data_IF_518250771351
#
_entry.id   IF_518250771351
#
_cell.length_a   1.000
_cell.length_b   1.000
_cell.length_c   1.000
_cell.angle_alpha   90.00
_cell.angle_beta   90.00
_cell.angle_gamma   90.00
#
_symmetry.space_group_name_H-M   'P 1'
#
loop_
_entity.id
_entity.type
_entity.pdbx_description
1 polymer ?
#
# COMPACT_ATOMS: atom_id res chain seq x y z
N UNK A 1 -44.42 -5.46 -19.83
CA UNK A 1 -44.49 -3.90 -19.68
C UNK A 1 -44.06 -3.07 -20.52
N UNK A 2 -44.76 -1.84 -21.13
CA UNK A 2 -44.10 -1.42 -22.41
C UNK A 2 -43.86 -0.14 -22.11
N UNK A 3 -42.44 -0.07 -22.04
CA UNK A 3 -41.53 1.35 -21.16
C UNK A 3 -42.19 2.51 -22.48
N UNK A 4 -41.85 3.28 -21.27
CA UNK A 4 -43.07 4.60 -21.59
C UNK A 4 -41.44 5.48 -22.18
N UNK A 5 -41.33 6.28 -23.73
CA UNK A 5 -40.61 7.05 -24.48
C UNK A 5 -39.87 8.19 -22.86
N UNK A 6 -40.79 8.51 -22.05
CA UNK A 6 -40.56 9.14 -21.00
C UNK A 6 -39.70 8.18 -19.81
N UNK A 7 -39.89 7.32 -19.59
CA UNK A 7 -39.05 6.34 -18.13
C UNK A 7 -38.15 5.97 -19.25
N UNK A 8 -37.96 5.90 -20.84
CA UNK A 8 -36.43 5.52 -21.39
C UNK A 8 -35.20 6.77 -21.89
N UNK A 9 -35.58 7.62 -21.35
CA UNK A 9 -35.26 9.21 -21.52
C UNK A 9 -34.90 9.52 -20.43
N UNK A 10 -35.35 9.58 -18.97
CA UNK A 10 -34.88 9.58 -17.83
C UNK A 10 -34.45 8.14 -17.31
N UNK A 11 -34.09 7.24 -17.72
CA UNK A 11 -33.14 6.48 -17.39
C UNK A 11 -32.07 6.47 -18.23
N UNK A 12 -31.73 7.08 -19.71
CA UNK A 12 -30.42 6.99 -20.19
C UNK A 12 -29.72 8.62 -19.44
N UNK A 13 -30.74 9.62 -18.95
CA UNK A 13 -29.69 10.62 -18.63
C UNK A 13 -29.55 10.24 -17.13
N UNK A 14 -29.70 9.16 -16.21
CA UNK A 14 -29.09 8.94 -14.70
C UNK A 14 -28.12 7.90 -15.50
N UNK A 15 -28.29 6.65 -16.34
CA UNK A 15 -27.58 6.31 -16.65
C UNK A 15 -25.69 7.06 -17.05
N UNK A 16 -26.03 8.13 -17.75
CA UNK A 16 -24.80 9.04 -18.27
C UNK A 16 -24.26 9.89 -17.26
N UNK A 17 -24.93 10.03 -16.13
CA UNK A 17 -24.85 11.28 -14.82
C UNK A 17 -23.64 9.81 -13.99
N UNK A 18 -24.24 9.02 -13.74
CA UNK A 18 -23.64 8.10 -13.14
C UNK A 18 -22.03 7.04 -14.19
N UNK A 19 -22.40 7.31 -14.85
CA UNK A 19 -21.13 7.20 -15.80
C UNK A 19 -19.76 8.32 -15.69
N UNK A 20 -20.42 9.32 -15.49
CA UNK A 20 -19.65 10.70 -15.01
C UNK A 20 -18.93 10.58 -13.96
N UNK A 21 -19.98 10.25 -13.17
CA UNK A 21 -19.50 10.07 -11.52
C UNK A 21 -18.21 8.77 -11.37
N UNK A 22 -18.22 8.03 -12.69
CA UNK A 22 -17.64 6.33 -12.31
C UNK A 22 -16.06 7.10 -12.59
N UNK A 23 -16.10 7.30 -13.61
CA UNK A 23 -14.65 8.05 -14.51
C UNK A 23 -14.47 9.39 -13.58
N UNK A 24 -14.62 9.62 -12.95
CA UNK A 24 -14.11 10.71 -11.83
C UNK A 24 -12.99 10.79 -11.26
N UNK A 25 -12.84 9.40 -10.93
CA UNK A 25 -11.16 9.11 -10.03
C UNK A 25 -10.20 8.71 -11.31
N UNK A 26 -10.71 8.67 -12.57
CA UNK A 26 -9.60 8.64 -13.67
C UNK A 26 -9.14 9.66 -13.81
N UNK A 27 -10.24 11.11 -13.73
CA UNK A 27 -9.91 12.67 -13.87
C UNK A 27 -9.35 13.02 -13.29
N UNK A 28 -9.65 12.96 -11.82
CA UNK A 28 -9.20 13.18 -10.53
C UNK A 28 -8.44 12.61 -9.15
N UNK A 29 -7.44 12.13 -9.89
CA UNK A 29 -6.39 11.55 -8.53
C UNK A 29 -7.23 12.06 -7.31
N UNK A 30 -7.36 10.63 -6.63
CA UNK A 30 -7.65 10.97 -4.89
C UNK A 30 -6.32 11.65 -3.80
N UNK A 31 -6.60 13.05 -3.81
CA UNK A 31 -5.46 13.37 -3.34
C UNK A 31 -4.56 12.75 -2.06
N UNK A 32 -3.41 12.53 -1.76
CA UNK A 32 -2.68 12.14 -0.33
C UNK A 32 -3.07 12.53 0.36
N UNK A 33 -4.32 11.86 1.21
CA UNK A 33 -4.02 12.57 2.15
C UNK A 33 -3.11 12.10 3.49
N UNK A 34 -2.47 13.13 3.58
CA UNK A 34 -1.21 12.62 4.94
C UNK A 34 -1.72 12.26 6.14
N UNK A 35 -3.06 12.68 6.45
CA UNK A 35 -3.95 12.53 7.64
C UNK A 35 -4.62 10.89 7.45
N UNK A 36 -4.86 10.41 6.28
CA UNK A 36 -5.73 9.14 6.23
C UNK A 36 -4.63 8.02 6.98
N UNK A 37 -5.37 7.49 8.02
CA UNK A 37 -4.75 6.40 8.47
C UNK A 37 -5.36 5.43 7.56
N UNK A 38 -4.05 5.22 6.80
CA UNK A 38 -4.04 3.65 6.41
C UNK A 38 -3.32 2.85 7.19
N UNK A 39 -4.33 2.39 8.08
CA UNK A 39 -3.61 1.41 9.24
C UNK A 39 -3.81 0.26 8.96
N UNK A 40 -3.19 -0.35 8.22
CA UNK A 40 -2.91 -1.10 7.02
C UNK A 40 -1.37 -1.80 7.32
N UNK A 41 -0.37 -0.91 7.69
CA UNK A 41 0.84 -1.10 7.70
C UNK A 41 1.70 0.21 8.89
N UNK A 42 1.91 -0.93 9.49
CA UNK A 42 2.97 -0.70 10.54
C UNK A 42 4.08 -0.80 10.48
N UNK A 43 4.86 0.77 10.46
CA UNK A 43 6.43 0.75 10.64
C UNK A 43 6.88 0.95 11.71
N UNK A 44 7.94 -0.23 12.00
CA UNK A 44 8.59 -0.39 13.01
C UNK A 44 9.84 1.18 13.55
N UNK A 45 9.50 1.98 14.63
CA UNK A 45 11.49 2.68 14.74
C UNK A 45 12.59 1.96 14.79
N UNK A 46 13.11 2.37 13.93
CA UNK A 46 14.82 2.26 13.75
C UNK A 46 15.30 1.50 12.89
N UNK A 47 16.76 0.78 12.80
CA UNK A 47 16.98 -0.08 11.39
C UNK A 47 17.43 -1.17 12.34
N UNK A 48 17.26 -2.23 11.88
CA UNK A 48 17.51 -3.26 12.76
C UNK A 48 18.55 -4.54 11.10
N UNK A 49 18.84 -5.46 12.11
CA UNK A 49 19.91 -6.35 11.40
C UNK A 49 18.54 -7.49 11.00
N UNK A 50 18.40 -7.35 9.34
CA UNK A 50 17.32 -8.45 8.77
C UNK A 50 17.72 -9.40 8.04
N UNK A 51 17.13 -10.23 8.30
CA UNK A 51 17.77 -11.56 7.97
C UNK A 51 16.86 -12.47 7.06
N UNK A 52 17.08 -13.00 5.78
CA UNK A 52 15.85 -13.77 5.27
C UNK A 52 15.87 -14.65 5.92
N UNK A 53 14.38 -15.24 5.76
CA UNK A 53 14.16 -16.73 6.21
C UNK A 53 15.26 -17.50 5.79
N UNK A 54 15.70 -17.60 4.43
CA UNK A 54 17.08 -18.78 3.79
C UNK A 54 18.31 -18.40 4.26
N UNK A 55 18.43 -17.47 5.24
CA UNK A 55 19.46 -16.82 5.95
C UNK A 55 20.62 -16.44 4.28
N UNK A 56 20.20 -16.21 3.37
CA UNK A 56 21.50 -16.56 1.98
C UNK A 56 21.28 -14.04 2.29
N UNK A 57 20.41 -13.75 2.55
CA UNK A 57 20.80 -12.30 3.05
C UNK A 57 20.65 -11.66 4.31
N UNK A 58 21.00 -10.97 4.72
CA UNK A 58 21.60 -10.40 5.87
C UNK A 58 22.26 -9.13 5.77
N UNK A 59 21.32 -7.83 6.05
CA UNK A 59 21.27 -6.43 6.14
C UNK A 59 20.52 -5.94 7.02
N UNK A 60 21.29 -4.48 6.87
CA UNK A 60 20.36 -3.12 7.54
C UNK A 60 19.52 -2.73 7.27
N UNK A 61 18.23 -2.53 7.63
CA UNK A 61 16.52 -2.18 6.91
C UNK A 61 15.85 -2.30 8.01
N UNK A 62 14.55 -1.45 7.82
CA UNK A 62 13.20 -1.52 8.39
C UNK A 62 12.92 -2.26 8.09
N UNK A 63 11.44 -2.61 9.20
CA UNK A 63 10.91 -3.53 9.17
C UNK A 63 9.31 -2.56 8.88
N UNK A 64 8.71 -3.77 8.15
CA UNK A 64 7.85 -2.92 8.11
C UNK A 64 6.45 -3.76 7.81
N UNK A 65 5.37 -3.63 9.02
CA UNK A 65 4.50 -5.31 9.35
C UNK A 65 3.01 -4.81 8.52
N UNK A 66 2.71 -5.58 7.36
CA UNK A 66 0.80 -5.34 6.80
C UNK A 66 0.01 -6.11 8.24
N UNK A 67 -0.57 -4.95 9.06
CA UNK A 67 -1.69 -5.41 10.25
C UNK A 67 -3.14 -6.27 9.35
N UNK A 68 -3.09 -6.49 8.31
CA UNK A 68 -4.55 -6.89 7.39
C UNK A 68 -3.94 -8.40 7.32
N UNK A 69 -2.95 -9.09 6.68
CA UNK A 69 -2.18 -9.97 6.70
C UNK A 69 -0.89 -10.69 7.61
N UNK A 70 -0.94 -9.65 8.32
CA UNK A 70 0.29 -10.39 9.68
C UNK A 70 1.75 -10.70 8.74
N UNK A 71 1.88 -10.21 7.60
CA UNK A 71 2.74 -10.37 6.81
C UNK A 71 4.02 -9.06 7.50
N UNK A 72 5.91 -9.43 7.77
CA UNK A 72 6.73 -8.48 8.00
C UNK A 72 7.58 -8.60 6.49
N UNK A 73 7.49 -7.44 6.22
CA UNK A 73 8.26 -6.90 4.83
C UNK A 73 9.84 -6.49 5.77
N UNK A 74 10.67 -6.77 5.30
CA UNK A 74 12.16 -6.27 5.64
C UNK A 74 12.40 -5.23 4.16
N UNK A 75 12.83 -3.75 4.53
CA UNK A 75 13.20 -2.60 3.53
C UNK A 75 14.58 -2.47 4.29
N UNK A 76 15.50 -3.00 3.11
CA UNK A 76 16.98 -2.55 3.17
C UNK A 76 17.37 -1.64 3.01
N UNK A 77 18.12 -0.92 4.06
CA UNK A 77 18.89 0.75 4.20
C UNK A 77 20.45 0.55 4.53
N UNK A 78 21.26 0.40 3.24
CA UNK A 78 22.40 0.76 3.22
C UNK A 78 23.37 1.32 4.28
N UNK A 79 22.82 1.84 5.22
CA UNK A 79 23.55 2.34 6.26
C UNK A 79 22.73 2.29 7.58
N UNK A 80 22.79 2.44 8.56
CA UNK A 80 22.27 2.80 10.16
C UNK A 80 20.80 3.58 9.71
N UNK A 81 20.88 4.73 8.88
CA UNK A 81 19.78 5.37 8.52
C UNK A 81 18.19 4.90 8.67
N UNK A 82 17.15 5.72 8.67
CA UNK A 82 15.94 4.90 8.80
C UNK A 82 15.19 4.59 7.40
N UNK A 83 16.22 5.43 5.99
CA UNK A 83 15.48 6.23 5.16
C UNK A 83 16.85 4.86 4.01
N UNK A 84 16.16 4.55 2.48
CA UNK A 84 17.21 4.32 1.62
C UNK A 84 17.91 5.38 1.23
N UNK A 85 19.26 5.22 1.38
CA UNK A 85 20.05 6.44 1.11
C UNK A 85 21.29 5.83 -0.13
N UNK A 86 21.54 6.81 -0.46
CA UNK A 86 22.45 6.70 -1.74
C UNK A 86 23.83 6.89 -1.63
N UNK A 87 24.92 6.58 -1.77
CA UNK A 87 25.98 6.63 -1.70
C UNK A 87 26.64 7.56 -2.47
N UNK A 88 26.32 7.28 -4.02
CA UNK A 88 26.43 8.12 -5.17
C UNK A 88 25.52 7.87 -6.28
N UNK A 89 25.08 8.63 -6.60
CA UNK A 89 23.86 8.83 -7.79
C UNK A 89 22.76 10.07 -7.55
N UNK A 90 22.30 10.22 -8.63
CA UNK A 90 20.96 11.53 -8.97
C UNK A 90 19.88 11.12 -9.07
N UNK A 91 19.53 10.03 -8.66
CA UNK A 91 17.88 8.93 -8.45
C UNK A 91 17.37 8.59 -7.71
N UNK A 92 16.18 9.38 -7.39
CA UNK A 92 16.15 8.86 -5.49
C UNK A 92 16.27 7.20 -5.11
N UNK A 93 16.69 6.66 -4.90
CA UNK A 93 16.80 5.04 -4.12
C UNK A 93 15.36 4.34 -3.78
N UNK A 94 15.09 3.52 -4.31
CA UNK A 94 13.57 3.02 -4.45
C UNK A 94 14.61 1.51 -3.50
N UNK A 95 13.69 0.89 -2.19
CA UNK A 95 14.10 0.14 -1.65
C UNK A 95 13.10 -0.89 -1.98
N UNK A 96 13.66 -2.47 -2.38
CA UNK A 96 12.97 -3.68 -2.72
C UNK A 96 12.37 -4.75 -1.31
N UNK A 97 11.13 -4.56 -0.86
CA UNK A 97 11.15 -5.77 0.23
C UNK A 97 11.15 -6.90 0.18
N UNK A 98 12.09 -7.13 1.30
CA UNK A 98 11.65 -9.08 1.24
C UNK A 98 10.72 -9.52 2.42
N UNK A 99 10.21 -10.84 1.90
CA UNK A 99 9.72 -11.05 3.27
C UNK A 99 10.23 -11.75 4.49
N UNK A 100 10.09 -11.35 5.99
CA UNK A 100 10.90 -11.88 6.77
C UNK A 100 10.11 -12.82 7.27
N UNK A 101 8.83 -12.91 7.51
CA UNK A 101 7.56 -13.64 8.38
C UNK A 101 6.51 -13.48 8.35
N UNK A 102 5.51 -14.24 9.08
CA UNK A 102 4.32 -13.69 8.92
C UNK A 102 4.21 -13.47 10.74
N UNK A 103 3.10 -12.67 11.26
CA UNK A 103 2.50 -13.04 12.59
C UNK A 103 0.97 -13.48 12.36
N UNK A 104 0.72 -14.75 13.01
CA UNK A 104 -0.48 -15.41 13.60
C UNK A 104 -1.33 -14.49 13.80
N UNK A 105 -1.95 -13.47 13.22
CA UNK A 105 -3.04 -12.37 13.93
C UNK A 105 -4.38 -13.32 14.50
N UNK A 106 -4.64 -14.47 13.78
CA UNK A 106 -6.06 -15.13 14.55
C UNK A 106 -5.70 -15.77 15.55
N UNK A 107 -4.18 -16.28 16.36
CA UNK A 107 -4.17 -16.82 17.41
C UNK A 107 -3.66 -15.83 18.43
N UNK A 108 -4.16 -14.56 18.13
CA UNK A 108 -4.24 -13.55 19.08
C UNK A 108 -5.36 -13.39 19.88
N UNK A 109 -6.51 -13.88 19.40
CA UNK A 109 -7.77 -13.40 19.17
C UNK A 109 -8.91 -14.77 19.84
N UNK A 110 -8.14 -15.64 19.91
CA UNK A 110 -8.42 -17.21 20.76
C UNK A 110 -8.22 -17.58 22.26
#
# INVERSE_FOLDING_TARGET
>A
MRFDTYTRTVLTVIAVALVAIALRPLIHPTPAAAQATSQDLYIEPGVYLLRSPDAMKQQLGKVVVDMHTGNIWGFPTASDTPYPVIVSGSTPPTSEPFLLGRFDLDAVHK
#
